data_IF_964176283489
#
_entry.id   IF_964176283489
#
_cell.length_a   1.000
_cell.length_b   1.000
_cell.length_c   1.000
_cell.angle_alpha   90.00
_cell.angle_beta   90.00
_cell.angle_gamma   90.00
#
_symmetry.space_group_name_H-M   'P 1'
#
loop_
_entity.id
_entity.type
_entity.pdbx_description
1 polymer ?
#
# COMPACT_ATOMS: atom_id res chain seq x y z
N UNK A 1 -13.93 14.03 -56.29
CA UNK A 1 -14.67 14.96 -54.96
C UNK A 1 -13.93 14.02 -53.55
N UNK A 2 -13.12 15.55 -53.09
CA UNK A 2 -12.60 15.86 -52.11
C UNK A 2 -13.38 14.98 -50.83
N UNK A 3 -12.39 14.71 -49.97
CA UNK A 3 -12.13 14.55 -48.31
C UNK A 3 -11.13 13.87 -47.63
N UNK A 4 -9.84 14.35 -47.52
CA UNK A 4 -9.21 14.51 -46.57
C UNK A 4 -9.78 13.98 -45.15
N UNK A 5 -9.54 12.81 -44.64
CA UNK A 5 -9.76 12.40 -43.34
C UNK A 5 -8.46 12.06 -42.22
N UNK A 6 -7.48 13.22 -42.21
CA UNK A 6 -6.91 13.20 -40.93
C UNK A 6 -7.54 12.49 -39.92
N UNK A 7 -7.10 11.69 -38.96
CA UNK A 7 -7.71 11.11 -37.97
C UNK A 7 -6.47 11.10 -36.88
N UNK A 8 -5.83 12.16 -36.24
CA UNK A 8 -5.68 11.76 -34.61
C UNK A 8 -4.41 10.72 -34.50
N UNK A 9 -3.18 11.33 -34.28
CA UNK A 9 -2.81 10.23 -33.80
C UNK A 9 -3.33 10.39 -32.18
N UNK A 10 -3.78 9.82 -31.70
CA UNK A 10 -3.86 9.22 -29.90
C UNK A 10 -2.53 9.23 -29.40
N UNK A 11 -1.86 10.20 -28.76
CA UNK A 11 -0.62 9.78 -27.82
C UNK A 11 -1.40 9.37 -26.63
N UNK A 12 -1.64 7.89 -26.20
CA UNK A 12 -1.83 7.37 -25.14
C UNK A 12 -0.53 7.39 -24.22
N UNK A 13 -0.64 8.92 -23.17
CA UNK A 13 0.07 9.27 -21.81
C UNK A 13 -0.15 7.96 -21.13
N UNK A 14 1.14 6.67 -21.17
CA UNK A 14 1.29 5.41 -20.29
C UNK A 14 1.26 6.21 -18.98
N UNK A 15 0.85 6.61 -18.22
CA UNK A 15 1.22 6.92 -17.04
C UNK A 15 1.74 5.81 -15.68
N UNK A 16 2.50 5.06 -16.35
CA UNK A 16 3.43 4.68 -15.23
C UNK A 16 3.31 4.77 -14.06
N UNK A 17 2.33 4.35 -12.82
CA UNK A 17 2.59 5.06 -11.94
C UNK A 17 3.12 4.11 -10.76
N UNK A 18 4.66 4.28 -10.57
CA UNK A 18 5.28 3.71 -9.66
C UNK A 18 5.04 2.61 -8.99
N UNK A 19 5.11 1.72 -9.32
CA UNK A 19 4.75 0.21 -8.53
C UNK A 19 5.44 0.10 -6.76
N UNK A 20 4.48 0.75 -6.17
CA UNK A 20 5.50 1.00 -4.43
C UNK A 20 4.86 -0.56 -3.70
N UNK A 21 5.66 -1.14 -3.24
CA UNK A 21 5.09 -2.64 -2.48
C UNK A 21 4.26 -2.44 -1.52
N UNK A 22 3.75 -3.03 -1.47
CA UNK A 22 2.61 -3.16 -0.51
C UNK A 22 2.79 -4.06 0.34
N UNK A 23 2.69 -3.38 1.89
CA UNK A 23 3.12 -4.75 3.35
C UNK A 23 1.18 -4.81 3.23
N UNK A 24 1.21 -6.59 3.51
CA UNK A 24 -0.35 -7.29 3.56
C UNK A 24 0.21 -8.08 4.67
N UNK A 25 -1.11 -7.85 5.65
CA UNK A 25 -0.75 -8.96 6.94
C UNK A 25 -1.89 -9.84 6.55
N UNK A 26 -1.77 -10.91 7.19
CA UNK A 26 -3.03 -11.99 7.25
C UNK A 26 -2.49 -13.23 8.14
N UNK A 27 -4.32 -13.43 8.34
CA UNK A 27 -4.46 -14.05 9.26
C UNK A 27 -5.61 -14.91 9.18
N UNK A 28 -5.69 -16.66 8.91
CA UNK A 28 -6.92 -17.19 8.42
C UNK A 28 -8.14 -16.77 9.47
N UNK A 29 -9.13 -16.34 8.88
CA UNK A 29 -10.83 -16.21 9.55
C UNK A 29 -10.55 -14.96 10.64
N UNK A 30 -9.99 -14.05 9.84
CA UNK A 30 -9.92 -12.76 10.57
C UNK A 30 -10.84 -12.36 9.70
N UNK A 31 -11.84 -11.72 10.47
CA UNK A 31 -12.47 -10.77 10.00
C UNK A 31 -12.27 -9.22 9.52
N UNK A 32 -12.24 -8.09 8.84
CA UNK A 32 -11.38 -7.11 7.85
C UNK A 32 -11.43 -6.05 9.10
N UNK A 33 -12.36 -5.78 9.56
CA UNK A 33 -12.67 -4.66 10.80
C UNK A 33 -11.86 -5.07 12.20
N UNK A 34 -11.73 -6.51 12.50
CA UNK A 34 -10.69 -7.03 13.47
C UNK A 34 -9.46 -6.57 12.70
N UNK A 35 -8.94 -6.85 11.89
CA UNK A 35 -7.41 -6.69 11.26
C UNK A 35 -7.70 -5.11 11.35
N UNK A 36 -8.00 -3.84 10.90
CA UNK A 36 -8.01 -2.91 10.97
C UNK A 36 -7.86 -2.39 12.32
N UNK A 37 -8.65 -2.73 13.18
CA UNK A 37 -8.46 -2.54 14.53
C UNK A 37 -7.39 -2.77 15.50
N UNK A 38 -6.49 -4.35 15.10
CA UNK A 38 -5.49 -4.63 15.14
C UNK A 38 -4.37 -3.46 14.50
N UNK A 39 -4.05 -3.61 13.39
CA UNK A 39 -3.51 -2.60 12.88
C UNK A 39 -3.70 -1.09 13.48
N UNK A 40 -4.26 -0.89 14.16
CA UNK A 40 -4.82 0.50 14.22
C UNK A 40 -3.83 0.64 15.96
N UNK A 41 -4.11 -0.31 16.51
CA UNK A 41 -3.53 -0.69 17.81
C UNK A 41 -1.85 -0.90 17.55
N UNK A 42 -1.31 -1.17 16.32
CA UNK A 42 0.16 -1.66 16.43
C UNK A 42 0.82 -0.50 15.17
N UNK A 43 -0.38 0.61 14.89
CA UNK A 43 0.35 2.15 14.70
C UNK A 43 0.55 2.87 15.83
N UNK A 44 0.03 2.79 16.77
CA UNK A 44 -0.16 3.61 17.77
C UNK A 44 1.75 2.81 18.55
N UNK A 45 1.55 1.72 18.58
CA UNK A 45 2.67 1.06 19.38
C UNK A 45 4.07 1.20 18.64
N UNK A 46 4.12 1.32 17.72
CA UNK A 46 5.19 1.59 16.60
C UNK A 46 4.97 3.06 16.12
N UNK A 47 4.42 4.20 16.58
CA UNK A 47 4.74 5.33 16.08
C UNK A 47 5.95 5.89 16.13
N UNK A 48 6.74 6.01 15.43
CA UNK A 48 8.14 7.01 15.80
C UNK A 48 7.75 8.32 14.88
N UNK A 49 8.30 9.32 15.59
CA UNK A 49 8.55 10.90 15.21
C UNK A 49 9.36 11.23 14.19
N UNK A 50 10.27 10.15 14.45
CA UNK A 50 11.75 10.24 13.62
C UNK A 50 11.59 9.76 12.28
N UNK A 51 10.72 8.78 12.09
CA UNK A 51 10.20 8.50 10.55
C UNK A 51 10.28 9.42 9.61
N UNK A 52 10.90 9.28 8.34
CA UNK A 52 10.02 10.16 7.58
C UNK A 52 9.49 9.77 6.32
N UNK A 53 7.99 9.79 6.65
CA UNK A 53 6.98 8.88 5.59
C UNK A 53 6.79 10.39 4.29
N UNK A 54 6.36 9.39 3.39
CA UNK A 54 5.66 10.48 2.52
C UNK A 54 4.53 11.21 2.68
N UNK A 55 3.99 12.53 2.40
CA UNK A 55 2.92 12.65 2.74
C UNK A 55 1.87 12.07 2.12
N UNK A 56 0.78 11.47 3.15
CA UNK A 56 -0.41 10.62 3.76
C UNK A 56 -0.15 9.23 3.78
N UNK A 57 1.62 9.01 4.00
CA UNK A 57 1.87 7.27 4.78
C UNK A 57 2.07 7.84 6.21
N UNK A 58 1.62 6.83 7.49
CA UNK A 58 2.11 6.66 8.22
C UNK A 58 3.56 6.54 8.56
N UNK A 59 3.99 7.80 9.70
CA UNK A 59 5.14 7.45 10.53
C UNK A 59 5.29 6.26 11.51
N UNK A 60 5.23 5.26 10.71
CA UNK A 60 5.63 4.34 12.03
C UNK A 60 7.12 3.52 11.36
N UNK A 61 7.64 3.27 12.55
CA UNK A 61 8.44 2.56 12.59
C UNK A 61 7.97 0.79 11.76
N UNK A 62 8.42 0.16 10.74
CA UNK A 62 7.97 -1.19 9.94
C UNK A 62 8.18 -1.77 11.03
N UNK A 63 9.25 -1.92 11.42
CA UNK A 63 9.98 -3.31 12.12
C UNK A 63 9.04 -3.11 13.48
N UNK A 64 8.38 -2.47 14.11
CA UNK A 64 8.15 -2.66 15.22
C UNK A 64 6.91 -2.78 14.81
N UNK A 65 6.14 -2.35 13.72
CA UNK A 65 4.88 -2.70 13.88
C UNK A 65 4.95 -4.10 13.43
N UNK A 66 5.32 -4.29 12.35
CA UNK A 66 5.44 -5.83 11.77
C UNK A 66 5.34 -6.57 13.13
N UNK A 67 6.29 -6.83 14.11
CA UNK A 67 6.94 -7.10 14.90
C UNK A 67 5.11 -7.10 16.23
N UNK A 68 4.79 -6.07 15.98
CA UNK A 68 3.57 -6.36 16.96
C UNK A 68 2.41 -7.33 16.09
N UNK A 69 1.94 -6.82 14.96
CA UNK A 69 1.39 -7.72 13.74
C UNK A 69 1.12 -9.22 13.73
N UNK A 70 2.94 -9.57 14.09
CA UNK A 70 2.98 -11.19 14.38
C UNK A 70 2.77 -11.84 15.55
N UNK A 71 2.81 -10.88 16.93
CA UNK A 71 2.48 -11.11 18.30
C UNK A 71 1.20 -11.40 17.92
N UNK A 72 0.27 -10.48 17.06
CA UNK A 72 -1.20 -10.83 17.39
C UNK A 72 -1.61 -12.11 16.51
N UNK A 73 -0.55 -12.76 15.75
CA UNK A 73 -0.64 -14.14 15.13
C UNK A 73 -0.92 -13.85 13.12
N UNK A 74 -0.79 -12.50 12.84
CA UNK A 74 -0.24 -12.17 11.52
C UNK A 74 0.67 -12.32 11.19
N UNK A 75 0.96 -13.10 9.83
CA UNK A 75 2.19 -13.07 8.73
C UNK A 75 1.58 -11.49 8.52
N UNK A 76 3.53 -11.20 8.23
CA UNK A 76 3.41 -10.03 7.44
C UNK A 76 4.17 -10.17 5.59
N UNK A 77 3.96 -9.81 4.74
CA UNK A 77 4.13 -9.84 3.36
C UNK A 77 4.54 -8.66 2.42
N UNK A 78 5.45 -8.98 1.68
CA UNK A 78 5.59 -7.36 0.69
C UNK A 78 4.71 -8.32 -0.71
N UNK A 79 4.06 -7.36 -0.79
CA UNK A 79 3.61 -7.97 -2.76
C UNK A 79 3.75 -6.65 -3.04
N UNK A 80 4.59 -7.08 -4.46
CA UNK A 80 4.46 -6.31 -5.68
C UNK A 80 3.02 -6.11 -6.36
N UNK A 81 3.11 -5.30 -6.65
CA UNK A 81 1.43 -5.06 -7.73
C UNK A 81 1.67 -4.85 -8.51
N UNK A 82 1.30 -6.01 -9.89
CA UNK A 82 1.58 -6.52 -10.87
C UNK A 82 0.99 -4.94 -11.84
N UNK A 83 1.87 -4.39 -12.86
CA UNK A 83 1.59 -3.56 -13.90
C UNK A 83 0.49 -3.52 -14.39
#
# INVERSE_FOLDING_TARGET
MTRRTAALVYTASLVVGCAAPEWIYEKPGVLPAKLDHDMAICRKEAADPRVVALPGSDRVDRTLFNRCMERKGYTARIVEKPR
#
